data_IF_141326979029
#
_entry.id   IF_141326979029
#
_cell.length_a   1.000
_cell.length_b   1.000
_cell.length_c   1.000
_cell.angle_alpha   90.00
_cell.angle_beta   90.00
_cell.angle_gamma   90.00
#
_symmetry.space_group_name_H-M   'P 1'
#
loop_
_entity.id
_entity.type
_entity.pdbx_description
1 polymer ?
#
# COMPACT_ATOMS: atom_id res chain seq x y z
N UNK A 1 -10.58 18.94 -5.57
CA UNK A 1 -10.20 17.14 -5.64
C UNK A 1 -9.23 16.95 -4.45
N UNK A 2 -8.80 18.04 -3.96
CA UNK A 2 -8.09 17.80 -3.15
C UNK A 2 -8.07 17.20 -1.79
N UNK A 3 -9.11 17.12 -1.32
CA UNK A 3 -9.86 16.46 -0.68
C UNK A 3 -10.17 15.24 -1.00
N UNK A 4 -10.42 15.04 -1.73
CA UNK A 4 -10.82 13.61 -2.14
C UNK A 4 -9.18 12.51 -2.04
N UNK A 5 -8.46 13.57 -2.26
CA UNK A 5 -6.79 12.80 -2.83
C UNK A 5 -6.63 13.01 -0.83
N UNK A 6 -6.22 13.61 -0.41
CA UNK A 6 -6.65 13.63 1.37
C UNK A 6 -6.70 12.43 1.98
N UNK A 7 -8.44 12.35 1.69
CA UNK A 7 -9.26 11.40 2.51
C UNK A 7 -8.75 9.88 1.75
N UNK A 8 -8.30 10.04 0.39
CA UNK A 8 -7.74 8.61 -0.05
C UNK A 8 -6.59 8.35 0.59
N UNK A 9 -5.67 9.25 0.61
CA UNK A 9 -4.67 9.24 1.54
C UNK A 9 -4.82 8.44 3.01
N UNK A 10 -5.69 8.81 3.65
CA UNK A 10 -6.29 8.68 4.90
C UNK A 10 -6.76 7.49 4.47
N UNK A 11 -7.27 7.09 3.97
CA UNK A 11 -7.79 5.11 4.20
C UNK A 11 -6.80 4.57 3.83
N UNK A 12 -5.89 4.87 2.61
CA UNK A 12 -4.88 4.00 2.41
C UNK A 12 -3.73 3.57 3.78
N UNK A 13 -3.58 4.85 4.15
CA UNK A 13 -2.48 4.81 5.56
C UNK A 13 -3.43 3.84 6.64
N UNK A 14 -4.74 4.13 7.19
CA UNK A 14 -5.09 3.48 7.89
C UNK A 14 -5.31 2.17 7.40
N UNK A 15 -5.73 1.35 6.20
CA UNK A 15 -5.66 0.30 5.74
C UNK A 15 -4.54 -0.34 6.11
N UNK A 16 -3.20 0.49 5.70
CA UNK A 16 -1.89 -0.37 5.92
C UNK A 16 -1.82 -0.25 7.30
N UNK A 17 -2.33 0.31 8.37
CA UNK A 17 -1.68 0.00 9.63
C UNK A 17 -2.52 -1.40 10.15
N UNK A 18 -4.06 -0.92 9.99
CA UNK A 18 -4.76 -2.21 10.28
C UNK A 18 -4.83 -3.53 9.79
N UNK A 19 -3.55 -3.66 8.61
CA UNK A 19 -3.53 -4.82 7.49
C UNK A 19 -1.73 -5.50 8.84
N UNK A 20 -1.37 -4.42 9.44
CA UNK A 20 0.51 -4.55 10.17
C UNK A 20 -0.50 -5.15 11.09
N UNK A 21 -1.74 -4.27 12.00
CA UNK A 21 -2.20 -5.13 13.12
C UNK A 21 -2.66 -6.44 13.21
N UNK A 22 -3.38 -6.94 12.14
CA UNK A 22 -4.36 -8.34 11.68
C UNK A 22 -2.92 -9.29 11.38
N UNK A 23 -1.86 -8.91 10.70
CA UNK A 23 -0.80 -9.78 10.45
C UNK A 23 -0.46 -9.79 11.82
N UNK A 24 0.49 -9.00 12.84
CA UNK A 24 0.37 -9.46 13.94
C UNK A 24 -0.24 -10.35 15.16
N UNK A 25 -1.81 -9.95 15.00
CA UNK A 25 -3.14 -10.67 15.70
C UNK A 25 -2.40 -11.99 15.20
N UNK A 26 -2.30 -12.46 14.05
CA UNK A 26 -2.24 -13.56 13.48
C UNK A 26 -1.11 -14.62 13.79
N UNK A 27 -0.30 -13.84 13.89
CA UNK A 27 1.15 -14.53 14.16
C UNK A 27 1.22 -14.85 15.44
N UNK A 28 0.39 -13.80 16.67
CA UNK A 28 0.03 -14.34 18.71
C UNK A 28 -0.93 -15.39 18.39
N UNK A 29 -1.29 -15.78 16.88
CA UNK A 29 -2.87 -16.62 17.19
C UNK A 29 -1.87 -18.00 16.54
N UNK A 30 -1.60 -17.58 15.92
CA UNK A 30 -0.80 -19.12 15.03
C UNK A 30 0.74 -19.03 15.07
N UNK A 31 1.42 -18.69 15.81
CA UNK A 31 2.92 -19.00 15.83
C UNK A 31 3.44 -18.52 14.42
N UNK A 32 3.17 -18.66 13.55
CA UNK A 32 3.83 -18.33 12.05
C UNK A 32 3.33 -16.51 11.82
N UNK A 33 4.55 -16.30 11.12
CA UNK A 33 4.44 -15.23 10.55
C UNK A 33 4.03 -15.18 9.17
N UNK A 34 2.69 -14.73 8.82
CA UNK A 34 2.09 -14.84 7.29
C UNK A 34 2.04 -13.09 7.06
N UNK A 35 2.86 -13.01 5.87
CA UNK A 35 3.55 -11.55 5.63
C UNK A 35 2.80 -11.34 4.10
N UNK A 36 1.41 -10.32 3.59
CA UNK A 36 1.55 -10.01 2.99
C UNK A 36 2.10 -9.10 2.15
N UNK A 37 2.03 -9.74 0.51
CA UNK A 37 3.36 -9.02 -0.37
C UNK A 37 2.59 -8.17 -0.97
N UNK A 38 3.15 -7.04 -2.06
CA UNK A 38 2.99 -6.21 -2.78
C UNK A 38 2.67 -6.95 -4.32
N UNK A 39 3.23 -8.00 -4.60
CA UNK A 39 3.08 -9.32 -4.87
C UNK A 39 1.47 -10.02 -5.66
N UNK A 40 1.38 -9.83 -4.15
CA UNK A 40 -0.18 -10.19 -3.69
C UNK A 40 -1.30 -9.17 -4.40
N UNK A 41 -0.95 -8.00 -4.44
CA UNK A 41 -1.93 -6.86 -4.45
C UNK A 41 -1.76 -6.72 -6.36
N UNK A 42 -0.51 -7.68 -7.07
CA UNK A 42 -0.44 -7.50 -8.97
C UNK A 42 -1.23 -8.72 -9.04
N UNK A 43 -0.79 -9.95 -8.46
CA UNK A 43 -1.67 -10.99 -8.94
C UNK A 43 -3.16 -11.36 -9.21
N UNK A 44 -3.55 -10.54 -7.96
CA UNK A 44 -5.17 -9.72 -8.02
C UNK A 44 -5.79 -8.59 -8.62
N UNK A 45 -4.65 -8.08 -9.57
CA UNK A 45 -4.77 -6.71 -10.20
C UNK A 45 -5.08 -7.36 -11.59
N UNK A 46 -5.50 -5.78 -12.49
CA UNK A 46 -5.56 -6.14 -13.83
C UNK A 46 -4.36 -7.27 -14.30
N UNK A 47 -4.70 -7.93 -15.50
CA UNK A 47 -3.90 -8.66 -16.70
C UNK A 47 -2.93 -7.99 -16.80
N UNK A 48 -2.96 -6.31 -17.12
CA UNK A 48 -1.53 -5.41 -17.69
C UNK A 48 -0.71 -5.16 -17.03
N UNK A 49 -1.24 -5.32 -15.63
CA UNK A 49 0.22 -5.03 -14.42
C UNK A 49 0.77 -6.25 -14.21
N UNK A 50 0.06 -7.49 -14.28
CA UNK A 50 0.51 -9.15 -14.49
C UNK A 50 1.74 -9.09 -15.17
N UNK A 51 1.07 -8.85 -16.27
CA UNK A 51 2.26 -8.92 -18.01
C UNK A 51 3.04 -7.90 -17.65
N UNK A 52 3.23 -6.70 -16.79
CA UNK A 52 4.68 -6.11 -16.51
C UNK A 52 5.46 -6.29 -15.92
N UNK A 53 4.78 -7.02 -14.34
CA UNK A 53 5.28 -7.75 -13.46
C UNK A 53 6.40 -8.85 -14.16
N UNK A 54 5.34 -9.86 -14.65
CA UNK A 54 5.88 -10.80 -15.28
C UNK A 54 7.43 -10.72 -16.54
N UNK A 55 6.98 -9.75 -17.03
CA UNK A 55 8.15 -9.25 -18.36
C UNK A 55 9.39 -8.79 -17.58
N UNK A 56 9.28 -8.34 -16.09
CA UNK A 56 10.76 -7.96 -15.44
C UNK A 56 10.95 -8.70 -14.41
N UNK A 57 11.98 -9.89 -14.03
CA UNK A 57 12.22 -10.56 -13.14
C UNK A 57 12.75 -9.98 -11.61
N UNK A 58 13.42 -8.84 -11.78
CA UNK A 58 13.61 -7.64 -10.79
C UNK A 58 12.53 -6.75 -10.34
N UNK A 59 11.32 -6.69 -10.55
CA UNK A 59 10.40 -6.42 -10.50
C UNK A 59 9.17 -7.16 -9.57
N UNK A 60 9.67 -8.36 -10.14
CA UNK A 60 8.90 -9.44 -9.25
C UNK A 60 9.90 -10.13 -7.92
N UNK A 61 10.91 -9.99 -8.30
CA UNK A 61 11.46 -10.09 -6.55
C UNK A 61 11.70 -8.94 -5.71
N UNK A 62 11.77 -7.75 -6.27
CA UNK A 62 11.58 -6.58 -5.12
C UNK A 62 9.75 -6.86 -4.95
N UNK A 63 8.94 -7.08 -5.58
CA UNK A 63 7.15 -6.82 -5.08
C UNK A 63 7.07 -7.95 -4.10
N UNK A 64 7.74 -9.28 -4.58
CA UNK A 64 7.49 -10.26 -3.61
C UNK A 64 7.90 -10.10 -2.43
N UNK A 65 9.48 -9.12 -1.98
CA UNK A 65 10.19 -8.81 -0.68
C UNK A 65 9.57 -7.66 -0.09
N UNK A 66 8.74 -7.14 -0.57
CA UNK A 66 8.11 -5.43 -0.23
C UNK A 66 6.72 -6.24 0.39
N UNK A 67 7.12 -5.33 2.06
CA UNK A 67 5.59 -5.98 2.86
C UNK A 67 4.38 -4.92 2.34
N UNK A 68 3.50 -5.50 2.24
CA UNK A 68 2.38 -4.86 2.08
C UNK A 68 1.67 -3.76 2.77
N UNK A 69 1.61 -4.04 3.91
CA UNK A 69 1.05 -3.01 5.23
C UNK A 69 2.66 -1.65 4.79
N UNK A 70 3.51 -2.11 4.69
CA UNK A 70 4.63 -0.72 4.28
C UNK A 70 4.58 -0.22 3.48
N UNK A 71 3.78 -0.52 2.13
CA UNK A 71 3.53 -0.15 1.07
C UNK A 71 2.54 0.86 0.99
N UNK A 72 1.53 0.14 1.84
CA UNK A 72 0.36 1.01 2.19
C UNK A 72 0.61 2.26 2.66
N UNK A 73 0.78 2.32 3.95
CA UNK A 73 1.76 3.07 4.98
C UNK A 73 2.51 4.45 4.22
N UNK A 74 3.37 3.72 3.40
CA UNK A 74 4.34 4.86 2.90
C UNK A 74 3.55 5.19 1.48
N UNK A 75 2.28 4.89 0.92
CA UNK A 75 1.84 5.48 -0.69
C UNK A 75 0.79 6.03 0.47
N UNK A 76 -0.43 5.82 1.57
CA UNK A 76 -1.09 6.76 2.22
C UNK A 76 0.07 8.44 2.89
N UNK A 77 1.02 7.79 3.24
CA UNK A 77 1.73 8.87 3.53
C UNK A 77 2.17 10.01 2.71
N UNK A 78 2.56 9.21 1.14
CA UNK A 78 2.65 10.22 0.05
C UNK A 78 1.14 11.47 -0.02
N UNK A 79 0.27 10.32 -0.23
CA UNK A 79 -0.93 11.08 -0.34
C UNK A 79 -1.35 11.65 0.39
N UNK A 80 -1.14 11.61 1.54
CA UNK A 80 -1.61 13.07 2.71
C UNK A 80 -0.96 14.10 2.34
N UNK A 81 0.60 14.11 2.45
CA UNK A 81 1.49 15.19 2.59
C UNK A 81 0.94 15.97 0.75
N UNK A 82 0.94 14.74 -0.47
CA UNK A 82 0.79 15.67 -1.57
C UNK A 82 -1.05 16.65 -1.57
N UNK A 83 -2.02 16.06 -0.51
CA UNK A 83 -3.29 16.17 -0.57
C UNK A 83 -3.35 17.67 0.27
N UNK A 84 -2.31 17.48 1.89
CA UNK A 84 -1.93 18.69 1.92
C UNK A 84 -1.39 20.25 1.17
N UNK A 85 -0.48 19.84 0.92
CA UNK A 85 0.35 20.86 -0.03
C UNK A 85 -0.88 21.45 -1.08
N UNK A 86 -1.65 20.78 -1.33
CA UNK A 86 -3.10 21.26 -2.73
C UNK A 86 -3.75 21.60 -1.72
N UNK A 87 -4.09 21.56 -0.65
CA UNK A 87 -5.37 22.17 0.23
C UNK A 87 -4.93 23.66 0.42
N UNK A 88 -3.31 23.75 0.87
CA UNK A 88 -2.76 24.92 1.30
C UNK A 88 -2.53 25.80 0.27
N UNK A 89 -2.81 25.40 -0.90
CA UNK A 89 -2.19 26.46 -1.90
C UNK A 89 -3.83 27.50 -2.78
N UNK A 90 -4.81 26.13 -2.43
CA UNK A 90 -5.97 26.98 -2.93
C UNK A 90 -6.83 27.17 -2.17
N UNK A 91 -6.75 27.39 -0.84
CA UNK A 91 -7.25 28.66 0.23
C UNK A 91 -6.91 29.50 0.59
N UNK A 92 -6.06 30.20 -0.04
CA UNK A 92 -6.16 31.72 0.05
C UNK A 92 -6.66 32.36 -1.36
#
# INVERSE_FOLDING_TARGET
>A
MDKLIFYLGAATFGGGVFLFLYEGIMYIMNDEWYQRTLIFLVDHGPESLIAQVEASPGLANALDSCPLFLALILLGMLLLFVGSRLGTRYSG
#
